data_IF_677117311953
#
_entry.id   IF_677117311953
#
_cell.length_a   1.000
_cell.length_b   1.000
_cell.length_c   1.000
_cell.angle_alpha   90.00
_cell.angle_beta   90.00
_cell.angle_gamma   90.00
#
_symmetry.space_group_name_H-M   'P 1'
#
loop_
_entity.id
_entity.type
_entity.pdbx_description
1 polymer ?
#
# COMPACT_ATOMS: atom_id res chain seq x y z
N UNK A 1 23.77 12.32 -5.65
CA UNK A 1 23.18 11.74 -6.41
C UNK A 1 21.98 11.58 -5.69
N UNK A 2 20.24 11.62 -6.63
CA UNK A 2 18.98 11.14 -6.28
C UNK A 2 18.82 9.95 -6.33
N UNK A 3 18.34 9.11 -5.62
CA UNK A 3 17.84 7.51 -5.98
C UNK A 3 16.63 8.01 -6.76
N UNK A 4 16.38 6.92 -7.46
CA UNK A 4 15.27 7.22 -8.66
C UNK A 4 13.84 6.47 -7.82
N UNK A 5 12.52 7.24 -7.96
CA UNK A 5 11.27 6.65 -6.86
C UNK A 5 11.56 5.30 -7.39
N UNK A 6 11.09 4.47 -6.66
CA UNK A 6 10.85 3.10 -7.00
C UNK A 6 9.19 3.02 -7.79
N UNK A 7 8.97 2.69 -9.24
CA UNK A 7 7.63 2.53 -9.54
C UNK A 7 7.87 0.89 -10.03
N UNK A 8 6.78 0.55 -9.58
CA UNK A 8 6.43 -1.09 -8.82
C UNK A 8 5.09 -1.84 -9.25
N UNK A 9 5.18 -2.50 -10.05
CA UNK A 9 3.26 -3.35 -10.31
C UNK A 9 3.65 -4.99 -9.51
N UNK A 10 2.77 -4.84 -8.83
CA UNK A 10 2.62 -5.97 -8.31
C UNK A 10 1.40 -6.97 -8.59
N UNK A 11 1.59 -7.79 -9.33
CA UNK A 11 0.90 -8.31 -10.05
C UNK A 11 0.35 -10.34 -9.83
N UNK A 12 -0.82 -10.63 -10.07
CA UNK A 12 -0.74 -12.06 -9.74
C UNK A 12 -2.43 -12.15 -9.49
N UNK A 13 -2.87 -13.43 -9.60
CA UNK A 13 -4.14 -13.90 -9.43
C UNK A 13 -4.53 -13.76 -8.25
N UNK A 14 -5.92 -13.58 -8.12
CA UNK A 14 -6.74 -13.64 -6.74
C UNK A 14 -6.06 -14.69 -6.05
N UNK A 15 -5.90 -14.29 -4.75
CA UNK A 15 -5.82 -15.02 -3.47
C UNK A 15 -3.95 -15.25 -3.14
N UNK A 16 -3.59 -14.61 -4.42
CA UNK A 16 -1.63 -14.39 -4.08
C UNK A 16 -1.25 -14.15 -3.47
N UNK A 17 -1.81 -13.62 -2.47
CA UNK A 17 -1.59 -12.76 -1.12
C UNK A 17 -0.89 -10.85 -1.24
N UNK A 18 -1.72 -10.29 -2.42
CA UNK A 18 -1.23 -8.84 -2.58
C UNK A 18 -1.66 -7.88 -1.92
N UNK A 19 -2.95 -8.07 -0.86
CA UNK A 19 -3.04 -7.36 0.08
C UNK A 19 -2.91 -7.63 1.02
N UNK A 20 -1.82 -8.58 1.70
CA UNK A 20 -1.08 -9.31 2.43
C UNK A 20 0.42 -8.09 2.58
N UNK A 21 0.78 -8.13 1.48
CA UNK A 21 1.91 -7.64 0.89
C UNK A 21 1.85 -5.93 1.35
N UNK A 22 0.36 -5.40 1.26
CA UNK A 22 0.49 -4.00 1.86
C UNK A 22 0.04 -3.45 3.15
N UNK A 23 -0.66 -5.08 4.13
CA UNK A 23 -0.89 -4.69 4.97
C UNK A 23 0.72 -5.04 5.77
N UNK A 24 1.52 -5.73 5.17
CA UNK A 24 3.18 -6.10 6.26
C UNK A 24 3.93 -4.52 5.66
N UNK A 25 3.73 -3.63 4.44
CA UNK A 25 4.48 -2.54 4.17
C UNK A 25 3.50 -1.73 5.45
N UNK A 26 2.68 -1.75 5.67
CA UNK A 26 2.01 -0.51 6.20
C UNK A 26 2.13 -0.80 7.93
N UNK A 27 2.30 -2.50 8.30
CA UNK A 27 2.63 -2.42 9.55
C UNK A 27 4.43 -2.13 9.91
N UNK A 28 5.10 -2.22 8.77
CA UNK A 28 6.73 -1.73 8.63
C UNK A 28 6.86 -0.44 8.93
N UNK A 29 5.86 0.14 8.68
CA UNK A 29 5.91 1.67 8.97
C UNK A 29 5.41 2.08 10.23
N UNK A 30 4.55 1.50 10.59
CA UNK A 30 3.76 1.36 11.96
C UNK A 30 5.14 1.30 12.94
N UNK A 31 5.53 0.43 12.61
CA UNK A 31 7.00 -0.11 13.53
C UNK A 31 8.19 0.58 13.60
N UNK A 32 8.12 1.43 12.39
CA UNK A 32 8.90 2.75 12.90
C UNK A 32 8.63 4.19 13.13
N UNK A 33 7.69 4.21 13.57
CA UNK A 33 7.03 5.16 13.91
C UNK A 33 6.70 6.63 12.55
N UNK A 34 6.89 5.91 11.43
CA UNK A 34 6.71 6.68 10.07
C UNK A 34 5.73 6.50 9.08
N UNK A 35 4.36 6.01 9.65
CA UNK A 35 3.26 5.71 9.31
C UNK A 35 2.60 6.98 8.59
N UNK A 36 3.04 8.55 9.05
CA UNK A 36 2.47 9.76 8.25
C UNK A 36 2.92 9.69 6.69
N UNK A 37 4.11 9.12 6.78
CA UNK A 37 4.77 8.96 5.43
C UNK A 37 4.69 7.66 4.56
N UNK A 38 3.26 7.01 4.62
CA UNK A 38 2.50 5.99 3.95
C UNK A 38 1.34 6.34 3.39
N UNK A 39 0.87 7.00 2.46
CA UNK A 39 -0.31 7.19 1.80
C UNK A 39 -0.54 5.84 1.09
N UNK A 40 -1.78 5.58 0.92
CA UNK A 40 -3.08 4.02 0.74
C UNK A 40 -3.91 4.79 0.08
N UNK A 41 -3.58 4.61 -1.84
CA UNK A 41 -4.85 4.45 -1.84
C UNK A 41 -5.48 3.23 -3.14
N UNK A 42 -6.90 3.14 -3.29
CA UNK A 42 -7.54 2.20 -3.79
C UNK A 42 -8.95 2.94 -4.82
N UNK A 43 -9.22 2.52 -6.06
CA UNK A 43 -9.99 3.02 -6.76
C UNK A 43 -11.22 3.19 -6.36
N UNK A 44 -12.06 2.18 -5.85
CA UNK A 44 -13.07 1.42 -5.07
C UNK A 44 -12.96 1.98 -3.53
N UNK A 45 -13.78 2.58 -2.74
CA UNK A 45 -14.48 2.74 -1.49
C UNK A 45 -13.79 1.54 -0.60
N UNK A 46 -14.48 -0.04 -1.32
CA UNK A 46 -14.53 -1.10 -0.30
C UNK A 46 -12.55 -1.59 -0.06
N UNK A 47 -12.31 -1.27 -1.91
CA UNK A 47 -10.62 -1.24 -2.01
C UNK A 47 -10.02 -0.51 -1.11
N UNK A 48 -10.52 0.91 -0.59
CA UNK A 48 -9.78 1.62 0.43
C UNK A 48 -9.77 1.37 1.58
N UNK A 49 -11.27 0.71 2.05
CA UNK A 49 -11.44 0.41 3.31
C UNK A 49 -10.35 -0.27 3.79
N UNK A 50 -10.67 -1.68 2.73
CA UNK A 50 -9.47 -3.08 3.24
C UNK A 50 -7.80 -2.64 3.15
N UNK A 51 -8.12 -1.52 2.45
CA UNK A 51 -5.96 -1.18 3.41
C UNK A 51 -5.75 0.38 3.67
N UNK A 52 -7.29 0.64 4.31
CA UNK A 52 -7.48 1.62 5.59
C UNK A 52 -6.81 2.72 4.60
N UNK A 53 -7.15 2.88 3.75
CA UNK A 53 -6.66 4.08 2.81
C UNK A 53 -7.89 5.02 2.17
N UNK A 54 -7.64 5.73 1.05
CA UNK A 54 -8.25 6.58 0.82
C UNK A 54 -8.89 6.21 -1.01
N UNK A 55 -9.77 6.99 -1.59
CA UNK A 55 -9.82 7.08 -3.09
C UNK A 55 -9.05 7.52 -3.36
N UNK A 56 -9.06 6.95 -4.84
CA UNK A 56 -7.53 8.02 -5.85
C UNK A 56 -8.59 9.08 -6.16
N UNK A 57 -9.48 9.02 -6.26
CA UNK A 57 -10.07 10.29 -6.50
C UNK A 57 -10.66 11.29 -5.01
#
# INVERSE_FOLDING_TARGET
DKVPPLRMILYGEGGTGKSRVIQTITHAFAARGCSFMLVKAAYTGIAASLIDGKTTH
#
